data_IF_592261793769
#
_entry.id   IF_592261793769
#
_cell.length_a   1.000
_cell.length_b   1.000
_cell.length_c   1.000
_cell.angle_alpha   90.00
_cell.angle_beta   90.00
_cell.angle_gamma   90.00
#
_symmetry.space_group_name_H-M   'P 1'
#
loop_
_entity.id
_entity.type
_entity.pdbx_description
1 polymer ?
#
# COMPACT_ATOMS: atom_id res chain seq x y z
N UNK A 1 -18.04 -7.80 7.44
CA UNK A 1 -17.21 -7.17 5.93
C UNK A 1 -18.79 -6.41 5.08
N UNK A 2 -18.13 -5.37 5.04
CA UNK A 2 -19.46 -4.31 3.78
C UNK A 2 -19.25 -4.05 2.64
N UNK A 3 -20.03 -4.48 1.52
CA UNK A 3 -19.43 -4.42 0.24
C UNK A 3 -20.31 -3.00 -0.18
N UNK A 4 -19.13 -2.50 -1.06
CA UNK A 4 -19.73 -1.03 -1.21
C UNK A 4 -19.37 -1.03 -2.96
N UNK A 5 -20.80 -0.51 -3.53
CA UNK A 5 -20.57 -0.58 -5.11
C UNK A 5 -20.70 0.72 -5.10
N UNK A 6 -19.59 1.50 -6.48
CA UNK A 6 -18.76 3.02 -6.65
C UNK A 6 -18.99 3.03 -8.14
N UNK A 7 -19.92 3.59 -8.37
CA UNK A 7 -20.42 3.50 -10.33
C UNK A 7 -20.47 5.12 -9.96
N UNK A 8 -20.19 5.42 -11.65
CA UNK A 8 -20.28 6.79 -12.39
C UNK A 8 -21.37 6.55 -13.09
N UNK A 9 -22.23 7.80 -13.41
CA UNK A 9 -23.09 7.89 -14.27
C UNK A 9 -22.99 9.30 -14.95
N UNK A 10 -22.79 8.77 -16.50
CA UNK A 10 -22.75 10.25 -17.45
C UNK A 10 -23.88 10.48 -18.24
N UNK A 11 -23.39 11.22 -19.14
CA UNK A 11 -24.28 11.55 -20.68
C UNK A 11 -24.61 10.25 -21.18
N UNK A 12 -26.19 9.64 -21.46
CA UNK A 12 -25.70 8.69 -21.93
C UNK A 12 -25.81 9.43 -23.83
N UNK A 13 -25.60 8.34 -24.53
CA UNK A 13 -25.90 8.78 -26.08
C UNK A 13 -27.59 8.29 -26.13
N UNK A 14 -28.36 9.60 -27.05
CA UNK A 14 -29.78 9.31 -27.27
C UNK A 14 -30.14 8.93 -28.67
N UNK A 15 -30.83 7.68 -28.73
CA UNK A 15 -31.32 7.32 -29.64
C UNK A 15 -32.59 8.41 -30.41
N UNK A 16 -32.17 9.01 -31.32
CA UNK A 16 -32.89 9.73 -32.29
C UNK A 16 -34.13 9.04 -32.81
N UNK A 17 -33.99 7.83 -32.69
CA UNK A 17 -35.52 6.92 -33.35
C UNK A 17 -36.41 6.32 -32.01
N UNK A 18 -35.59 6.47 -31.09
CA UNK A 18 -35.91 5.70 -29.52
C UNK A 18 -36.23 5.89 -28.62
N UNK A 19 -36.18 7.65 -28.61
CA UNK A 19 -36.63 8.69 -27.86
C UNK A 19 -35.79 8.44 -26.72
N UNK A 20 -35.09 7.82 -26.18
CA UNK A 20 -34.11 7.44 -25.21
C UNK A 20 -32.90 7.18 -24.98
N UNK A 21 -31.88 6.69 -23.97
CA UNK A 21 -30.68 6.21 -24.28
C UNK A 21 -30.40 4.69 -24.98
N UNK A 22 -29.12 4.72 -25.69
CA UNK A 22 -29.25 3.58 -26.03
C UNK A 22 -28.72 2.50 -25.31
N UNK A 23 -29.90 1.56 -25.21
CA UNK A 23 -29.53 0.23 -23.98
C UNK A 23 -28.47 -1.22 -24.10
N UNK A 24 -28.04 -2.06 -23.96
CA UNK A 24 -27.16 -3.05 -24.08
C UNK A 24 -27.18 -3.98 -23.16
N UNK A 25 -27.22 -5.02 -23.43
CA UNK A 25 -27.04 -6.33 -22.39
C UNK A 25 -25.22 -6.22 -22.34
N UNK A 26 -25.28 -6.78 -21.19
CA UNK A 26 -23.93 -7.31 -20.51
C UNK A 26 -23.88 -8.36 -20.04
N UNK A 27 -22.58 -9.63 -20.66
CA UNK A 27 -22.46 -10.44 -20.60
C UNK A 27 -21.38 -10.81 -19.29
N UNK A 28 -21.17 -11.36 -18.20
CA UNK A 28 -20.70 -11.26 -16.68
C UNK A 28 -19.96 -12.40 -16.86
N UNK A 29 -20.39 -13.16 -17.42
CA UNK A 29 -19.20 -14.85 -17.57
C UNK A 29 -20.50 -15.76 -18.12
N UNK A 30 -20.44 -17.24 -18.33
CA UNK A 30 -20.81 -17.96 -19.46
C UNK A 30 -22.25 -18.43 -18.82
N UNK A 31 -23.29 -18.24 -17.76
CA UNK A 31 -23.85 -18.64 -16.61
C UNK A 31 -24.89 -17.28 -16.87
N UNK A 32 -24.40 -15.49 -17.21
CA UNK A 32 -25.06 -14.32 -16.80
C UNK A 32 -24.87 -14.00 -17.68
N UNK A 33 -26.40 -13.01 -18.43
CA UNK A 33 -26.31 -12.00 -19.43
C UNK A 33 -27.66 -10.99 -18.41
N UNK A 34 -27.44 -10.10 -18.63
CA UNK A 34 -28.01 -8.35 -17.95
C UNK A 34 -29.05 -8.73 -18.95
N UNK A 35 -30.28 -8.35 -18.38
CA UNK A 35 -31.23 -7.19 -19.07
C UNK A 35 -30.89 -6.01 -20.10
N UNK A 36 -31.48 -5.52 -20.61
CA UNK A 36 -31.17 -4.71 -21.41
C UNK A 36 -31.19 -3.14 -20.30
N UNK A 37 -30.48 -2.59 -20.31
CA UNK A 37 -29.67 -1.31 -19.67
C UNK A 37 -29.10 -0.36 -20.49
N UNK A 38 -29.62 1.00 -20.51
CA UNK A 38 -28.48 2.24 -20.65
C UNK A 38 -27.18 2.97 -19.40
N UNK A 39 -27.19 2.04 -18.29
CA UNK A 39 -26.51 2.42 -17.16
C UNK A 39 -25.54 0.93 -16.68
N UNK A 40 -24.43 0.53 -17.16
CA UNK A 40 -23.92 -0.58 -16.45
C UNK A 40 -23.93 -0.86 -15.25
N UNK A 41 -23.66 0.20 -14.26
CA UNK A 41 -23.98 -0.13 -12.67
C UNK A 41 -25.31 -0.60 -12.29
N UNK A 42 -26.37 -0.74 -12.93
CA UNK A 42 -27.71 -1.36 -13.09
C UNK A 42 -27.81 -2.73 -13.07
N UNK A 43 -26.81 -3.16 -14.06
CA UNK A 43 -26.30 -4.48 -14.61
C UNK A 43 -25.65 -4.92 -13.80
N UNK A 44 -24.47 -4.28 -13.65
CA UNK A 44 -23.62 -5.32 -12.34
C UNK A 44 -24.22 -5.19 -10.83
N UNK A 45 -25.29 -4.09 -10.24
CA UNK A 45 -25.34 -4.09 -9.07
C UNK A 45 -26.53 -5.81 -9.14
N UNK A 46 -27.36 -5.99 -9.80
CA UNK A 46 -27.99 -7.23 -9.95
C UNK A 46 -26.81 -8.46 -10.46
N UNK A 47 -26.48 -8.65 -11.05
CA UNK A 47 -25.42 -9.64 -11.21
C UNK A 47 -24.83 -9.25 -9.74
N UNK A 48 -24.06 -8.90 -9.10
CA UNK A 48 -23.85 -8.91 -7.62
C UNK A 48 -24.82 -9.38 -6.49
N UNK A 49 -26.18 -9.25 -6.48
CA UNK A 49 -26.76 -9.87 -5.84
C UNK A 49 -27.58 -11.04 -6.26
N UNK A 50 -26.95 -11.08 -7.39
CA UNK A 50 -27.69 -12.69 -7.71
C UNK A 50 -26.65 -13.82 -7.60
N UNK A 51 -25.60 -12.90 -7.65
CA UNK A 51 -23.98 -13.78 -7.01
C UNK A 51 -24.50 -14.41 -5.79
N UNK A 52 -25.17 -13.69 -4.69
CA UNK A 52 -25.41 -13.76 -3.12
C UNK A 52 -24.27 -12.62 -2.41
N UNK A 53 -23.80 -11.31 -3.39
CA UNK A 53 -23.41 -10.48 -2.69
C UNK A 53 -24.53 -9.40 -1.94
N UNK A 54 -24.38 -9.11 -0.86
CA UNK A 54 -24.90 -7.86 -0.06
C UNK A 54 -24.29 -6.39 -0.39
N UNK A 55 -25.18 -5.87 -1.14
CA UNK A 55 -23.96 -4.64 -1.52
C UNK A 55 -25.08 -3.51 -0.15
N UNK A 56 -23.85 -3.18 1.25
CA UNK A 56 -24.11 -2.28 1.83
C UNK A 56 -24.79 -0.89 1.63
N UNK A 57 -23.78 -0.24 0.83
CA UNK A 57 -24.33 1.02 -0.14
C UNK A 57 -23.35 1.21 -1.27
N UNK A 58 -24.35 1.70 -2.42
CA UNK A 58 -24.36 2.43 -3.42
C UNK A 58 -24.03 3.85 -3.50
N UNK A 59 -22.54 3.87 -3.91
CA UNK A 59 -22.57 5.42 -4.70
C UNK A 59 -22.34 5.49 -6.05
N UNK A 60 -23.23 6.77 -6.29
CA UNK A 60 -23.06 6.85 -7.74
C UNK A 60 -22.50 8.15 -7.86
N UNK A 61 -21.47 8.29 -8.20
CA UNK A 61 -21.09 9.76 -8.69
C UNK A 61 -21.48 10.23 -10.00
N UNK A 62 -22.13 11.56 -10.62
CA UNK A 62 -22.52 12.38 -11.39
C UNK A 62 -22.35 13.96 -11.30
N UNK A 63 -22.54 14.10 -12.55
CA UNK A 63 -22.62 15.81 -12.63
C UNK A 63 -23.97 16.14 -12.74
N UNK A 64 -24.34 17.74 -13.05
CA UNK A 64 -25.88 17.74 -13.21
C UNK A 64 -26.66 17.37 -14.11
N UNK A 65 -25.72 16.78 -15.36
CA UNK A 65 -26.22 16.56 -16.76
C UNK A 65 -26.14 15.24 -17.07
N UNK A 66 -25.74 14.61 -15.88
CA UNK A 66 -25.83 12.95 -16.05
C UNK A 66 -27.34 12.33 -16.39
N UNK A 67 -27.52 11.48 -16.45
CA UNK A 67 -29.09 10.30 -17.36
C UNK A 67 -29.25 9.92 -15.77
N UNK A 68 -29.55 10.82 -14.48
CA UNK A 68 -29.98 10.11 -13.54
C UNK A 68 -31.20 9.07 -13.62
N UNK A 69 -32.01 9.45 -14.42
CA UNK A 69 -33.58 8.69 -14.54
C UNK A 69 -33.03 7.38 -14.97
N UNK A 70 -32.08 7.11 -15.64
CA UNK A 70 -31.30 5.44 -15.82
C UNK A 70 -31.21 4.07 -14.69
N UNK A 71 -30.96 5.09 -13.21
CA UNK A 71 -31.22 4.38 -12.34
C UNK A 71 -32.00 3.63 -11.76
N UNK A 72 -33.44 3.78 -12.50
CA UNK A 72 -34.46 3.08 -12.62
C UNK A 72 -34.08 1.63 -12.73
N UNK A 73 -33.39 1.31 -13.65
CA UNK A 73 -33.11 0.41 -14.01
C UNK A 73 -32.78 -0.89 -13.28
N UNK A 74 -32.48 -0.27 -11.90
CA UNK A 74 -31.88 -1.36 -10.78
C UNK A 74 -32.98 -1.50 -10.23
N UNK A 75 -34.64 -1.14 -10.21
CA UNK A 75 -35.12 -1.62 -9.63
C UNK A 75 -36.29 -2.53 -10.51
N UNK A 76 -36.80 -3.45 -9.98
CA UNK A 76 -38.05 -4.51 -10.58
C UNK A 76 -39.07 -3.75 -11.29
N UNK A 77 -39.06 -4.23 -12.56
CA UNK A 77 -40.16 -3.70 -13.86
C UNK A 77 -41.71 -3.06 -12.78
N UNK A 78 -42.15 -4.16 -12.28
CA UNK A 78 -43.33 -4.23 -11.61
C UNK A 78 -43.51 -3.08 -10.62
N UNK A 79 -42.14 -2.53 -9.79
CA UNK A 79 -42.13 -1.64 -8.78
C UNK A 79 -42.23 -0.01 -9.49
N UNK A 80 -41.44 0.33 -10.39
CA UNK A 80 -41.59 1.39 -11.77
C UNK A 80 -42.33 2.19 -11.71
N UNK A 81 -43.78 1.88 -12.20
CA UNK A 81 -45.10 2.22 -12.00
C UNK A 81 -45.17 3.00 -10.90
N UNK A 82 -44.61 2.58 -9.57
CA UNK A 82 -45.05 3.62 -8.31
C UNK A 82 -43.96 5.02 -8.39
N UNK A 83 -43.28 4.76 -9.18
CA UNK A 83 -42.43 6.57 -9.32
C UNK A 83 -42.37 6.83 -10.55
N UNK A 84 -43.28 6.81 -11.33
CA UNK A 84 -42.99 7.40 -12.77
C UNK A 84 -43.29 8.63 -12.84
N UNK A 85 -44.25 9.32 -12.32
CA UNK A 85 -44.14 10.68 -11.91
C UNK A 85 -42.56 11.17 -11.66
N UNK A 86 -41.92 10.51 -10.23
CA UNK A 86 -40.52 11.15 -9.98
C UNK A 86 -39.52 10.86 -11.12
N UNK A 87 -39.85 9.91 -11.88
CA UNK A 87 -38.91 9.54 -13.14
C UNK A 87 -38.77 10.77 -14.18
N UNK A 88 -40.45 10.81 -14.56
CA UNK A 88 -40.72 11.72 -15.98
C UNK A 88 -39.75 13.05 -15.30
N UNK A 89 -40.46 13.44 -13.94
CA UNK A 89 -39.65 14.98 -13.59
C UNK A 89 -37.70 14.61 -13.39
N UNK A 90 -37.33 13.65 -13.37
CA UNK A 90 -35.59 13.43 -13.11
C UNK A 90 -35.48 13.43 -14.95
N UNK A 91 -36.12 12.67 -15.72
CA UNK A 91 -35.72 12.27 -17.06
C UNK A 91 -35.89 14.06 -17.79
N UNK A 92 -36.90 14.66 -17.39
CA UNK A 92 -37.18 16.12 -17.87
C UNK A 92 -36.15 17.38 -17.70
N UNK A 93 -35.80 16.81 -16.57
CA UNK A 93 -34.24 17.50 -15.53
C UNK A 93 -33.11 17.20 -16.28
N UNK A 94 -32.62 16.27 -17.36
CA UNK A 94 -31.35 15.77 -17.97
C UNK A 94 -30.37 16.98 -18.09
N UNK A 95 -30.45 17.87 -18.54
CA UNK A 95 -29.71 19.20 -18.94
C UNK A 95 -29.11 19.80 -17.62
N UNK A 96 -29.67 19.65 -16.24
CA UNK A 96 -29.28 20.53 -15.07
C UNK A 96 -30.12 20.06 -13.73
N UNK A 97 -30.04 18.61 -13.21
CA UNK A 97 -30.58 18.49 -12.31
C UNK A 97 -30.58 19.33 -11.36
N UNK A 98 -31.75 19.54 -11.29
CA UNK A 98 -31.70 20.42 -9.40
C UNK A 98 -31.17 19.36 -8.34
N UNK A 99 -30.83 20.23 -7.38
CA UNK A 99 -30.35 19.35 -5.70
C UNK A 99 -31.67 18.78 -5.01
N UNK A 100 -32.71 19.74 -5.21
CA UNK A 100 -33.88 19.35 -4.77
C UNK A 100 -34.19 18.04 -5.30
N UNK A 101 -34.78 17.80 -6.72
CA UNK A 101 -35.08 16.82 -7.13
C UNK A 101 -33.84 15.74 -6.95
N UNK A 102 -32.70 15.59 -7.10
CA UNK A 102 -31.72 14.26 -7.18
C UNK A 102 -32.02 13.95 -5.60
N UNK A 103 -32.44 14.69 -4.83
CA UNK A 103 -31.91 14.37 -3.26
C UNK A 103 -33.51 13.47 -2.92
N UNK A 104 -34.85 14.04 -3.71
CA UNK A 104 -36.11 13.42 -3.89
C UNK A 104 -35.87 12.07 -4.51
N UNK A 105 -35.18 12.05 -5.55
CA UNK A 105 -35.07 10.46 -6.67
C UNK A 105 -33.96 9.81 -5.45
N UNK A 106 -33.37 10.03 -4.73
CA UNK A 106 -32.26 8.95 -3.77
C UNK A 106 -32.98 8.64 -3.12
N UNK A 107 -34.25 9.38 -2.07
CA UNK A 107 -34.89 9.18 -1.28
C UNK A 107 -36.53 7.87 -2.13
N UNK A 108 -36.36 8.08 -3.08
CA UNK A 108 -37.20 7.29 -3.65
C UNK A 108 -36.76 5.77 -4.00
N UNK A 109 -35.39 6.14 -4.33
CA UNK A 109 -34.99 4.96 -5.07
C UNK A 109 -34.72 4.38 -3.47
N UNK A 110 -33.98 5.17 -2.70
CA UNK A 110 -33.98 4.43 -1.28
C UNK A 110 -34.76 3.15 -0.65
N UNK A 111 -36.10 3.72 -0.94
CA UNK A 111 -37.14 2.22 -1.01
C UNK A 111 -36.61 0.92 -1.37
N UNK A 112 -36.37 1.14 -2.34
CA UNK A 112 -35.91 -0.29 -2.99
C UNK A 112 -34.83 -0.87 -3.06
N UNK A 113 -34.09 0.54 -3.44
CA UNK A 113 -31.98 0.19 -2.81
C UNK A 113 -31.20 0.52 -1.65
N UNK A 114 -31.43 -0.48 -1.08
CA UNK A 114 -31.11 -0.26 0.24
C UNK A 114 -29.17 0.11 0.45
N UNK A 115 -29.30 1.39 0.94
CA UNK A 115 -27.80 2.33 1.12
C UNK A 115 -27.55 2.92 -0.02
N UNK A 116 -28.31 3.11 -1.44
CA UNK A 116 -28.30 3.98 -2.51
C UNK A 116 -27.69 5.48 -1.98
N UNK A 117 -26.53 5.92 -2.69
CA UNK A 117 -26.05 7.37 -2.30
C UNK A 117 -25.76 7.94 -3.62
N UNK A 118 -27.04 9.17 -4.17
CA UNK A 118 -26.17 10.06 -5.72
C UNK A 118 -25.38 11.15 -5.13
N UNK A 119 -24.38 11.29 -5.82
CA UNK A 119 -23.31 12.11 -5.62
C UNK A 119 -23.40 13.67 -6.68
N UNK A 120 -23.85 14.45 -6.72
CA UNK A 120 -23.82 15.37 -7.52
C UNK A 120 -22.71 16.25 -7.80
N UNK A 121 -21.76 16.01 -8.48
CA UNK A 121 -20.06 16.62 -8.47
C UNK A 121 -19.88 17.88 -9.71
N UNK A 122 -18.82 18.43 -9.13
CA UNK A 122 -18.77 19.60 -10.54
C UNK A 122 -17.02 18.46 -11.31
N UNK A 123 -17.19 17.88 -12.46
CA UNK A 123 -16.17 17.16 -12.76
C UNK A 123 -14.99 17.65 -12.58
N UNK A 124 -14.79 18.93 -12.77
CA UNK A 124 -13.60 19.88 -12.23
C UNK A 124 -13.29 20.59 -10.32
N UNK A 125 -14.10 19.78 -9.61
CA UNK A 125 -13.45 19.54 -8.45
C UNK A 125 -12.80 18.51 -8.15
N UNK A 126 -11.59 18.20 -8.43
CA UNK A 126 -10.59 17.18 -8.42
C UNK A 126 -11.09 16.44 -6.55
N UNK A 127 -10.79 17.54 -5.76
CA UNK A 127 -10.85 16.75 -4.43
C UNK A 127 -11.93 15.97 -4.27
N UNK A 128 -12.71 16.35 -4.41
CA UNK A 128 -14.65 16.38 -4.21
C UNK A 128 -14.69 14.70 -4.33
N UNK A 129 -13.96 13.85 -5.02
CA UNK A 129 -13.88 12.24 -5.09
C UNK A 129 -13.44 11.78 -3.93
N UNK A 130 -11.70 12.12 -2.97
CA UNK A 130 -11.24 11.95 -1.70
C UNK A 130 -12.07 12.23 -0.74
N UNK A 131 -12.93 13.43 -0.99
CA UNK A 131 -13.59 13.93 0.36
C UNK A 131 -14.78 12.90 0.47
N UNK A 132 -15.48 13.06 -0.53
CA UNK A 132 -17.04 11.95 -0.64
C UNK A 132 -16.33 10.52 -0.05
N UNK A 133 -15.64 9.92 -0.65
CA UNK A 133 -14.75 8.88 0.09
C UNK A 133 -14.62 8.72 1.09
N UNK A 134 -13.89 9.61 1.96
CA UNK A 134 -13.55 9.33 3.30
C UNK A 134 -15.02 9.91 4.51
N UNK A 135 -15.62 10.90 3.72
CA UNK A 135 -16.90 11.21 4.19
C UNK A 135 -17.74 9.94 4.43
N UNK A 136 -17.96 8.82 3.45
CA UNK A 136 -19.40 8.42 3.26
C UNK A 136 -19.00 7.11 3.39
N UNK A 137 -17.73 6.84 3.31
CA UNK A 137 -17.17 5.31 3.49
C UNK A 137 -16.96 4.76 5.04
N UNK A 138 -17.44 3.39 5.73
CA UNK A 138 -17.30 3.07 6.73
C UNK A 138 -15.91 3.30 7.38
N UNK A 139 -15.70 2.99 8.75
CA UNK A 139 -14.41 2.47 9.13
C UNK A 139 -14.20 0.72 9.50
N UNK A 140 -15.13 0.49 9.53
CA UNK A 140 -15.17 -1.19 9.06
C UNK A 140 -14.27 -1.65 8.03
N UNK A 141 -14.33 -3.24 8.25
CA UNK A 141 -13.52 -4.01 6.95
C UNK A 141 -14.53 -3.85 5.92
N UNK A 142 -14.14 -3.07 4.62
CA UNK A 142 -14.70 -2.86 3.55
C UNK A 142 -14.46 -3.77 2.06
N UNK A 143 -15.19 -4.51 1.41
CA UNK A 143 -14.30 -4.42 0.19
C UNK A 143 -15.42 -3.61 -0.93
N UNK A 144 -14.35 -3.49 -1.74
CA UNK A 144 -14.73 -2.19 -2.93
C UNK A 144 -15.45 -2.62 -4.16
N UNK A 145 -16.60 -2.57 -5.02
CA UNK A 145 -16.77 -3.00 -5.86
C UNK A 145 -16.75 -1.21 -7.11
N UNK A 146 -16.19 -1.42 -7.91
CA UNK A 146 -15.82 -0.43 -8.94
C UNK A 146 -16.43 -0.14 -10.41
N UNK A 147 -17.28 0.26 -10.52
CA UNK A 147 -17.57 0.73 -11.77
C UNK A 147 -16.73 1.67 -12.52
N UNK A 148 -16.35 1.43 -13.50
CA UNK A 148 -14.90 2.27 -14.60
C UNK A 148 -15.93 2.81 -15.61
N UNK A 149 -17.00 2.07 -16.54
CA UNK A 149 -17.60 2.27 -17.53
C UNK A 149 -18.22 4.00 -17.88
N UNK A 150 -18.54 4.52 -16.67
CA UNK A 150 -19.76 5.83 -17.22
C UNK A 150 -19.12 6.42 -16.71
N UNK A 151 -17.87 7.45 -17.20
CA UNK A 151 -17.90 8.63 -16.34
C UNK A 151 -16.69 9.33 -17.66
N UNK A 152 -16.58 10.92 -17.26
CA UNK A 152 -15.37 11.24 -18.00
C UNK A 152 -14.35 10.54 -17.82
N UNK A 153 -13.84 10.07 -19.32
CA UNK A 153 -11.84 9.42 -19.02
C UNK A 153 -10.99 10.06 -17.36
N UNK A 154 -11.13 11.09 -17.11
CA UNK A 154 -10.58 11.86 -16.13
C UNK A 154 -11.62 11.55 -14.46
N UNK A 155 -12.68 11.16 -14.75
CA UNK A 155 -13.04 11.17 -13.02
C UNK A 155 -13.06 9.61 -12.77
N UNK A 156 -12.87 8.54 -13.84
CA UNK A 156 -12.34 7.01 -13.22
C UNK A 156 -11.31 7.25 -12.92
N UNK A 157 -10.14 7.74 -13.28
CA UNK A 157 -8.54 8.11 -13.07
C UNK A 157 -8.48 8.52 -11.79
N UNK A 158 -9.20 10.14 -11.48
CA UNK A 158 -9.32 10.28 -10.01
C UNK A 158 -9.69 9.45 -8.96
N UNK A 159 -10.99 8.74 -9.73
CA UNK A 159 -11.61 8.05 -7.99
C UNK A 159 -10.72 6.83 -8.04
N UNK A 160 -9.89 5.83 -9.13
CA UNK A 160 -8.73 5.22 -8.68
C UNK A 160 -7.86 5.52 -7.81
N UNK A 161 -7.16 6.41 -8.17
CA UNK A 161 -6.22 7.36 -7.17
C UNK A 161 -6.63 8.27 -5.79
N UNK A 162 -7.91 8.30 -6.03
CA UNK A 162 -9.13 8.46 -4.66
C UNK A 162 -8.95 7.40 -3.70
N UNK A 163 -9.44 5.89 -4.65
CA UNK A 163 -9.69 4.72 -3.58
C UNK A 163 -8.40 4.39 -3.02
N UNK A 164 -7.13 4.66 -3.57
CA UNK A 164 -5.81 4.23 -3.32
C UNK A 164 -5.66 4.51 -1.88
N UNK A 165 -5.43 6.13 -2.08
CA UNK A 165 -5.26 7.35 -0.98
C UNK A 165 -6.56 7.15 0.21
N UNK A 166 -7.49 6.57 0.32
CA UNK A 166 -8.60 6.39 1.13
C UNK A 166 -8.12 4.94 1.85
N UNK A 167 -7.63 3.92 1.07
CA UNK A 167 -7.26 2.59 1.49
C UNK A 167 -5.75 2.85 2.98
N UNK A 168 -5.28 3.66 3.10
CA UNK A 168 -4.68 4.15 4.11
C UNK A 168 -5.27 4.72 4.90
N UNK A 169 -7.00 4.65 5.44
CA UNK A 169 -7.01 5.46 6.15
C UNK A 169 -8.66 4.49 6.56
N UNK A 170 -8.54 4.01 5.63
CA UNK A 170 -10.22 2.49 5.41
C UNK A 170 -9.51 1.70 5.75
N UNK A 171 -10.10 0.20 5.81
CA UNK A 171 -9.74 -0.93 5.96
C UNK A 171 -10.58 -1.66 5.13
N UNK A 172 -9.36 -1.73 3.87
CA UNK A 172 -10.19 -2.21 2.39
C UNK A 172 -9.74 -3.35 2.76
N UNK A 173 -10.75 -4.78 2.27
CA UNK A 173 -10.18 -5.97 1.75
C UNK A 173 -10.65 -6.46 0.67
N UNK A 174 -9.56 -5.38 -0.47
CA UNK A 174 -9.74 -5.30 -1.98
C UNK A 174 -10.87 -4.46 -2.49
N UNK A 175 -10.42 -4.28 -3.87
CA UNK A 175 -11.19 -3.26 -4.95
C UNK A 175 -11.53 -4.28 -5.95
N UNK A 176 -12.68 -4.95 -6.37
CA UNK A 176 -12.81 -5.33 -7.36
C UNK A 176 -13.29 -4.62 -8.28
N UNK A 177 -12.51 -4.01 -9.80
CA UNK A 177 -13.01 -3.43 -10.38
C UNK A 177 -14.00 -4.04 -11.54
N UNK A 178 -14.55 -3.05 -12.25
CA UNK A 178 -15.83 -4.00 -13.30
C UNK A 178 -15.77 -2.82 -14.53
N UNK A 179 -15.80 -2.68 -15.68
CA UNK A 179 -16.01 -2.31 -17.08
C UNK A 179 -16.79 -3.12 -17.89
N UNK A 180 -17.70 -2.27 -17.94
CA UNK A 180 -18.69 -2.36 -19.55
C UNK A 180 -17.92 -2.54 -20.80
N UNK A 181 -17.38 -3.65 -21.57
CA UNK A 181 -16.78 -3.05 -22.73
C UNK A 181 -17.76 -2.71 -23.85
N UNK A 182 -17.98 -1.53 -24.09
CA UNK A 182 -19.02 -1.06 -25.09
C UNK A 182 -18.53 -1.43 -26.11
N UNK A 183 -17.93 -1.12 -26.64
CA UNK A 183 -16.89 -1.35 -27.68
C UNK A 183 -16.26 -2.49 -28.11
N UNK A 184 -16.28 -3.46 -27.11
CA UNK A 184 -15.88 -4.55 -27.52
C UNK A 184 -16.86 -5.75 -27.55
N UNK A 185 -16.73 -6.89 -28.07
CA UNK A 185 -17.82 -7.87 -28.27
C UNK A 185 -18.76 -7.59 -29.47
N UNK A 186 -19.87 -8.75 -29.27
CA UNK A 186 -20.96 -8.42 -30.75
C UNK A 186 -21.82 -7.52 -30.99
N UNK A 187 -22.44 -7.18 -31.98
CA UNK A 187 -23.43 -6.22 -32.11
C UNK A 187 -24.60 -6.35 -30.92
N UNK A 188 -24.86 -6.85 -30.43
CA UNK A 188 -26.11 -7.21 -29.04
C UNK A 188 -25.80 -7.25 -27.87
N UNK A 189 -24.58 -8.04 -27.59
CA UNK A 189 -24.46 -8.16 -26.27
C UNK A 189 -22.84 -8.09 -25.68
N UNK A 190 -22.55 -6.93 -25.07
CA UNK A 190 -21.11 -6.56 -24.56
C UNK A 190 -20.60 -7.31 -23.38
N UNK A 191 -19.24 -7.59 -23.41
CA UNK A 191 -18.78 -8.33 -22.34
C UNK A 191 -18.70 -7.13 -21.45
N UNK A 192 -19.11 -7.70 -19.89
CA UNK A 192 -18.63 -7.22 -18.72
C UNK A 192 -17.05 -7.89 -18.11
N UNK A 193 -15.74 -7.01 -18.08
CA UNK A 193 -14.70 -7.22 -17.43
C UNK A 193 -14.12 -7.03 -16.31
N UNK A 194 -13.79 -8.07 -15.28
CA UNK A 194 -13.31 -7.57 -14.35
C UNK A 194 -11.88 -7.51 -14.09
N UNK A 195 -11.30 -6.58 -13.78
CA UNK A 195 -9.65 -6.14 -13.75
C UNK A 195 -8.61 -6.43 -12.26
N UNK A 196 -9.01 -7.87 -12.32
CA UNK A 196 -8.74 -8.07 -10.94
C UNK A 196 -7.03 -8.12 -10.50
N UNK A 197 -6.56 -7.22 -11.73
CA UNK A 197 -4.76 -7.57 -11.41
C UNK A 197 -4.48 -6.07 -10.69
N UNK A 198 -5.64 -5.78 -10.42
CA UNK A 198 -5.20 -4.05 -9.75
C UNK A 198 -4.91 -4.43 -8.49
N UNK A 199 -5.35 -5.31 -8.19
CA UNK A 199 -5.42 -5.31 -6.07
C UNK A 199 -3.76 -6.13 -6.33
N UNK A 200 -3.15 -6.66 -7.45
CA UNK A 200 -1.55 -7.47 -6.82
C UNK A 200 -1.09 -6.65 -6.73
N UNK A 201 -0.99 -5.65 -8.26
CA UNK A 201 -0.31 -4.35 -7.98
C UNK A 201 -0.29 -3.65 -7.11
N UNK A 202 -1.26 -2.62 -6.75
CA UNK A 202 -1.80 -2.39 -5.31
C UNK A 202 -0.95 -3.03 -4.08
N UNK A 203 -1.28 -3.74 -3.79
CA UNK A 203 -0.61 -4.73 -2.62
C UNK A 203 0.78 -5.35 -2.72
N UNK A 204 1.32 -5.45 -3.92
CA UNK A 204 3.12 -5.19 -4.33
C UNK A 204 3.45 -3.99 -3.76
N UNK A 205 3.29 -3.01 -4.60
CA UNK A 205 3.49 -1.46 -4.48
C UNK A 205 3.65 -0.90 -3.10
N UNK A 206 2.58 -1.09 -2.31
CA UNK A 206 2.86 -0.77 -0.82
C UNK A 206 3.77 -1.87 0.36
N UNK A 207 3.68 -3.06 -0.25
CA UNK A 207 4.50 -4.33 0.79
C UNK A 207 5.86 -3.71 -0.21
N UNK A 208 6.45 -3.48 -1.17
CA UNK A 208 7.42 -3.17 -1.44
C UNK A 208 7.84 -1.46 -1.01
N UNK A 209 7.17 -0.46 -0.79
CA UNK A 209 7.86 0.32 0.05
C UNK A 209 7.43 0.15 1.32
N UNK A 210 7.35 -0.57 1.76
CA UNK A 210 7.34 -0.86 3.21
C UNK A 210 8.67 -1.39 3.45
N UNK A 211 8.91 -2.36 2.57
CA UNK A 211 10.07 -3.35 2.43
C UNK A 211 11.48 -2.04 2.53
N UNK A 212 11.28 -1.10 1.17
CA UNK A 212 12.01 -0.29 0.74
C UNK A 212 12.56 0.72 1.72
N UNK A 213 11.77 1.29 2.90
CA UNK A 213 12.11 2.10 3.63
C UNK A 213 11.98 1.56 5.12
N UNK A 214 11.73 0.58 5.34
CA UNK A 214 11.83 -0.10 6.25
C UNK A 214 12.93 -1.45 7.08
N UNK A 215 13.27 -2.38 5.48
CA UNK A 215 13.35 -3.79 5.45
C UNK A 215 12.41 -4.63 5.52
N UNK A 216 11.41 -3.94 6.35
CA UNK A 216 10.28 -4.96 6.46
C UNK A 216 9.62 -5.96 5.71
N UNK A 217 9.91 -6.85 5.34
CA UNK A 217 9.82 -7.83 4.01
C UNK A 217 9.12 -8.53 3.61
N UNK A 218 7.71 -9.53 5.26
CA UNK A 218 6.69 -10.39 5.17
C UNK A 218 5.75 -9.74 4.49
N UNK A 219 4.93 -8.60 4.40
CA UNK A 219 4.25 -8.53 3.71
C UNK A 219 4.24 -8.32 1.90
N UNK A 220 5.57 -8.37 1.48
CA UNK A 220 5.90 -8.02 0.27
C UNK A 220 6.45 -9.71 -0.36
N UNK A 221 7.12 -10.51 0.63
CA UNK A 221 7.00 -12.18 0.66
C UNK A 221 5.69 -12.84 0.34
N UNK A 222 4.92 -12.02 1.20
CA UNK A 222 3.45 -12.90 1.38
C UNK A 222 2.97 -12.95 -0.86
N UNK A 223 2.93 -11.32 -0.71
CA UNK A 223 2.41 -10.73 -1.69
C UNK A 223 3.04 -11.79 -3.27
N UNK A 224 4.09 -11.90 -2.92
CA UNK A 224 5.53 -12.97 -4.04
C UNK A 224 4.41 -14.56 -3.81
N UNK A 225 3.32 -14.98 -2.88
CA UNK A 225 3.37 -16.30 -2.74
C UNK A 225 4.32 -16.98 -2.16
N UNK A 226 5.02 -16.26 -0.78
CA UNK A 226 5.91 -16.77 -0.05
C UNK A 226 5.73 -16.64 1.49
N UNK A 227 4.90 -17.24 2.52
CA UNK A 227 4.33 -17.12 3.10
C UNK A 227 5.14 -17.55 4.73
N UNK A 228 4.74 -17.11 6.20
CA UNK A 228 5.40 -17.47 6.90
C UNK A 228 6.53 -17.26 7.31
N UNK A 229 6.87 -15.68 6.69
CA UNK A 229 8.51 -15.09 6.75
C UNK A 229 8.67 -14.12 8.16
N UNK A 230 7.62 -13.94 8.83
CA UNK A 230 7.28 -13.13 10.20
C UNK A 230 8.52 -13.41 11.23
N UNK A 231 8.67 -15.06 11.48
CA UNK A 231 9.47 -15.11 12.59
C UNK A 231 10.66 -15.11 11.96
N UNK A 232 10.91 -15.26 11.00
CA UNK A 232 12.51 -14.64 10.30
C UNK A 232 13.10 -13.10 10.31
N UNK A 233 11.74 -12.47 9.95
CA UNK A 233 12.00 -11.03 10.42
C UNK A 233 12.09 -10.43 11.91
N UNK A 234 11.17 -11.15 12.43
CA UNK A 234 11.32 -11.21 13.99
C UNK A 234 12.94 -11.77 14.65
N UNK A 235 13.28 -11.99 13.95
CA UNK A 235 14.86 -13.02 14.53
C UNK A 235 15.75 -11.90 13.72
N UNK A 236 15.74 -11.28 12.83
CA UNK A 236 16.84 -10.64 12.49
C UNK A 236 16.72 -9.59 13.12
N UNK A 237 15.72 -8.88 13.18
CA UNK A 237 15.30 -7.59 14.66
C UNK A 237 15.99 -7.73 15.91
N UNK A 238 16.34 -8.87 16.25
CA UNK A 238 16.67 -9.04 17.40
C UNK A 238 18.26 -9.67 17.10
N UNK A 239 18.99 -9.09 15.83
CA UNK A 239 20.10 -9.54 15.93
C UNK A 239 20.45 -11.15 16.17
N UNK A 240 19.71 -11.44 15.76
CA UNK A 240 19.84 -13.22 15.73
C UNK A 240 20.05 -13.54 13.96
N UNK A 241 20.98 -14.81 14.12
CA UNK A 241 21.50 -14.91 12.47
C UNK A 241 20.58 -16.21 12.41
N UNK A 242 19.51 -16.15 11.49
CA UNK A 242 18.67 -17.55 10.76
C UNK A 242 19.06 -17.91 9.57
N UNK A 243 20.74 -17.97 9.73
CA UNK A 243 21.23 -19.04 8.18
C UNK A 243 20.07 -19.71 7.23
N UNK A 244 20.02 -20.57 8.07
CA UNK A 244 18.58 -21.86 7.43
C UNK A 244 17.70 -21.20 6.63
N UNK A 245 16.74 -20.41 7.49
CA UNK A 245 15.86 -19.98 7.64
C UNK A 245 15.52 -18.71 5.78
N UNK A 246 17.31 -17.85 6.12
CA UNK A 246 17.48 -16.60 4.89
C UNK A 246 17.64 -17.76 3.69
N UNK A 247 18.39 -18.78 3.57
CA UNK A 247 18.79 -19.56 2.27
C UNK A 247 17.67 -19.98 1.94
N UNK A 248 16.77 -21.07 2.66
CA UNK A 248 15.44 -20.93 2.38
C UNK A 248 14.01 -20.23 1.95
N UNK A 249 14.20 -19.03 2.20
CA UNK A 249 13.91 -17.47 1.52
C UNK A 249 14.47 -17.60 0.19
N UNK A 250 15.94 -17.31 0.10
CA UNK A 250 16.56 -17.21 -1.26
C UNK A 250 16.40 -17.86 -1.97
N UNK A 251 16.37 -19.13 -1.58
CA UNK A 251 15.91 -20.33 -2.90
C UNK A 251 14.84 -20.78 -3.21
N UNK A 252 13.69 -19.72 -2.43
CA UNK A 252 12.03 -19.58 -2.81
C UNK A 252 12.24 -18.70 -3.81
N UNK A 253 12.55 -17.32 -3.45
CA UNK A 253 12.93 -15.82 -4.20
C UNK A 253 13.53 -16.90 -5.62
N UNK A 254 14.25 -17.12 -5.81
CA UNK A 254 14.78 -17.31 -6.72
C UNK A 254 13.99 -18.50 -8.22
N UNK A 255 13.06 -19.47 -6.88
CA UNK A 255 11.92 -20.08 -7.99
C UNK A 255 11.46 -19.35 -8.46
N UNK A 256 11.29 -17.98 -8.02
CA UNK A 256 10.10 -17.06 -8.53
C UNK A 256 10.79 -16.48 -9.74
N UNK A 257 12.24 -16.49 -10.11
CA UNK A 257 12.65 -15.37 -11.24
C UNK A 257 12.42 -16.00 -12.20
N UNK A 258 11.63 -16.86 -12.77
CA UNK A 258 11.04 -17.71 -13.82
C UNK A 258 10.07 -17.44 -13.98
N UNK A 259 8.95 -16.54 -12.99
CA UNK A 259 7.38 -15.92 -13.44
C UNK A 259 7.85 -14.51 -14.08
N UNK A 260 6.19 -14.29 -13.74
CA UNK A 260 6.02 -12.50 -14.35
C UNK A 260 6.88 -11.26 -14.46
N UNK A 261 7.66 -10.61 -15.09
CA UNK A 261 8.97 -9.58 -15.23
C UNK A 261 8.33 -8.35 -13.75
N UNK A 262 7.16 -7.91 -13.09
CA UNK A 262 7.22 -7.28 -12.39
C UNK A 262 7.44 -8.07 -11.07
N UNK A 263 7.08 -9.09 -10.87
CA UNK A 263 7.27 -9.25 -9.53
C UNK A 263 9.20 -9.56 -9.67
N UNK A 264 9.32 -9.91 -10.49
CA UNK A 264 10.82 -10.56 -10.76
C UNK A 264 11.78 -9.50 -9.89
N UNK A 265 11.50 -8.03 -10.55
CA UNK A 265 12.61 -6.80 -9.81
C UNK A 265 12.66 -6.79 -8.75
N UNK A 266 11.13 -6.69 -7.97
CA UNK A 266 10.95 -6.77 -6.21
C UNK A 266 11.56 -8.13 -5.63
N UNK A 267 11.53 -8.62 -5.53
CA UNK A 267 12.28 -10.53 -5.80
C UNK A 267 13.72 -10.11 -5.64
N UNK A 268 14.75 -9.79 -6.96
CA UNK A 268 15.46 -9.50 -6.95
C UNK A 268 16.56 -8.40 -6.08
N UNK A 269 15.61 -7.36 -5.60
CA UNK A 269 15.84 -6.85 -4.34
C UNK A 269 16.41 -7.23 -3.22
N UNK A 270 14.80 -8.12 -2.91
CA UNK A 270 15.20 -8.49 -1.65
C UNK A 270 16.12 -10.00 -1.40
N UNK A 271 16.43 -10.69 -3.08
CA UNK A 271 17.32 -11.56 -2.95
C UNK A 271 18.72 -11.16 -2.44
N UNK A 272 19.11 -10.15 -3.36
CA UNK A 272 20.43 -9.13 -3.33
C UNK A 272 21.07 -9.16 -1.65
N UNK A 273 19.89 -8.29 -1.21
CA UNK A 273 20.01 -8.14 0.28
C UNK A 273 20.11 -9.03 1.11
N UNK A 274 19.34 -10.16 0.75
CA UNK A 274 19.48 -11.27 1.93
C UNK A 274 20.93 -12.21 1.69
N UNK A 275 21.53 -12.28 0.10
CA UNK A 275 22.80 -12.91 -0.18
C UNK A 275 23.52 -12.26 0.89
N UNK A 276 23.97 -10.36 0.37
CA UNK A 276 24.88 -9.96 1.55
C UNK A 276 24.68 -10.05 2.63
N UNK A 277 23.75 -10.63 3.85
CA UNK A 277 23.72 -10.36 4.84
C UNK A 277 23.62 -12.11 5.44
N UNK A 278 23.96 -12.68 4.40
CA UNK A 278 23.98 -14.25 4.96
C UNK A 278 25.51 -14.82 4.53
N UNK A 279 26.00 -14.40 3.86
CA UNK A 279 27.04 -14.63 3.43
C UNK A 279 28.11 -14.00 4.39
N UNK A 280 28.36 -13.44 5.16
CA UNK A 280 29.12 -12.60 6.20
C UNK A 280 29.40 -14.00 7.21
N UNK A 281 30.67 -14.20 7.59
CA UNK A 281 31.38 -15.09 8.22
C UNK A 281 31.27 -14.95 9.87
N UNK A 282 31.99 -13.70 9.93
CA UNK A 282 32.07 -13.14 11.32
C UNK A 282 30.95 -12.14 11.87
N UNK A 283 30.73 -12.16 13.23
CA UNK A 283 29.52 -11.33 13.58
C UNK A 283 29.77 -9.66 13.41
N UNK A 284 30.60 -9.00 14.01
CA UNK A 284 31.38 -7.97 13.41
C UNK A 284 31.10 -7.62 11.83
N UNK A 285 30.87 -8.49 10.97
CA UNK A 285 30.77 -8.10 9.25
C UNK A 285 29.01 -8.00 9.55
N UNK A 286 28.65 -8.93 9.99
CA UNK A 286 27.32 -8.63 9.25
C UNK A 286 26.74 -7.74 10.19
N UNK A 287 27.08 -7.31 11.34
CA UNK A 287 26.42 -5.86 12.20
C UNK A 287 26.89 -4.78 11.25
N UNK A 288 28.09 -4.56 10.91
CA UNK A 288 28.25 -3.46 10.12
C UNK A 288 27.64 -3.78 8.60
N UNK A 289 27.54 -4.90 7.79
CA UNK A 289 26.34 -4.60 6.73
C UNK A 289 25.20 -4.20 7.15
N UNK A 290 24.49 -5.24 8.44
CA UNK A 290 23.20 -4.51 8.65
C UNK A 290 22.95 -2.60 9.30
N UNK A 291 24.06 -2.58 9.33
CA UNK A 291 24.35 -0.89 10.04
C UNK A 291 24.31 0.26 8.64
N UNK A 292 24.51 -0.53 7.46
CA UNK A 292 24.78 0.27 6.55
C UNK A 292 23.09 -0.07 5.79
N UNK A 293 23.23 -1.22 5.58
CA UNK A 293 21.66 -1.39 5.48
C UNK A 293 20.32 -0.48 6.22
N UNK A 294 20.39 0.05 7.42
CA UNK A 294 19.46 0.32 8.28
C UNK A 294 19.88 1.89 8.36
N UNK A 295 20.95 2.35 7.65
CA UNK A 295 21.51 3.77 7.03
C UNK A 295 20.60 4.16 5.92
N UNK A 296 20.44 2.98 4.34
CA UNK A 296 20.24 3.32 3.77
C UNK A 296 18.64 3.53 3.70
N UNK A 297 17.99 3.34 4.66
CA UNK A 297 16.46 3.12 4.96
C UNK A 297 16.27 4.37 5.97
N UNK A 298 17.24 5.09 6.40
CA UNK A 298 17.36 6.83 7.60
C UNK A 298 17.11 6.04 8.81
N UNK A 299 16.93 4.67 9.02
CA UNK A 299 16.84 4.02 10.49
C UNK A 299 18.06 4.25 11.12
N UNK A 300 18.44 5.72 11.73
CA UNK A 300 20.26 6.29 11.93
C UNK A 300 20.04 6.11 13.76
N UNK A 301 19.16 5.31 14.96
CA UNK A 301 19.31 4.97 15.74
C UNK A 301 20.28 3.42 16.00
N UNK A 302 19.35 2.63 14.72
CA UNK A 302 19.39 1.18 15.02
C UNK A 302 20.66 0.91 14.17
N UNK A 303 21.26 1.79 12.66
CA UNK A 303 22.57 1.80 12.23
C UNK A 303 23.81 2.57 13.29
N UNK A 304 23.45 2.89 14.19
CA UNK A 304 24.53 3.46 14.58
C UNK A 304 25.14 2.81 15.61
N UNK A 305 24.13 2.35 16.17
CA UNK A 305 24.27 0.89 17.65
C UNK A 305 24.58 -0.27 17.17
N UNK A 306 24.31 -0.67 14.97
CA UNK A 306 25.02 -2.25 15.20
C UNK A 306 26.28 -1.24 14.70
N UNK A 307 27.06 -0.47 14.03
CA UNK A 307 27.64 -0.11 13.74
C UNK A 307 29.47 0.20 15.11
N UNK A 308 28.61 0.69 16.07
CA UNK A 308 29.46 0.58 17.62
C UNK A 308 29.35 -0.95 17.88
N UNK A 309 28.59 -1.10 18.15
CA UNK A 309 28.61 -2.85 18.19
C UNK A 309 29.72 -3.83 17.24
N UNK A 310 29.64 -2.90 16.02
CA UNK A 310 30.53 -3.87 15.18
C UNK A 310 31.95 -3.91 15.26
N UNK A 311 32.15 -2.72 15.76
CA UNK A 311 33.79 -1.60 15.60
C UNK A 311 34.36 -2.70 17.15
N UNK A 312 32.97 -2.94 18.21
CA UNK A 312 33.54 -3.68 19.27
C UNK A 312 33.69 -5.21 19.02
N UNK A 313 33.04 -5.50 18.39
CA UNK A 313 32.94 -7.22 18.16
C UNK A 313 34.43 -7.16 16.81
N UNK A 314 34.60 -6.41 16.23
CA UNK A 314 35.97 -6.85 15.67
C UNK A 314 37.03 -6.39 16.56
N UNK A 315 37.20 -5.47 17.38
CA UNK A 315 38.37 -5.08 17.75
C UNK A 315 38.25 -6.42 19.01
N UNK A 316 37.50 -6.78 19.77
CA UNK A 316 37.50 -8.12 20.66
C UNK A 316 38.83 -9.00 19.53
N UNK A 317 38.31 -9.43 18.90
CA UNK A 317 38.66 -10.44 17.78
C UNK A 317 39.85 -10.16 17.32
N UNK A 318 40.48 -9.15 17.00
CA UNK A 318 41.50 -8.45 15.98
C UNK A 318 42.66 -8.41 17.32
N UNK A 319 42.18 -8.05 18.47
CA UNK A 319 43.23 -8.19 19.74
C UNK A 319 42.92 -9.20 20.78
N UNK A 320 42.95 -10.15 20.36
CA UNK A 320 42.38 -11.37 20.66
C UNK A 320 41.84 -11.40 22.05
N UNK A 321 41.18 -10.33 22.65
CA UNK A 321 40.25 -9.72 24.25
C UNK A 321 39.14 -11.24 24.06
N UNK A 322 39.64 -12.44 24.99
CA UNK A 322 38.81 -13.60 25.30
C UNK A 322 38.31 -12.53 26.93
N UNK A 323 36.28 -13.04 26.42
CA UNK A 323 35.50 -12.92 27.94
C UNK A 323 36.17 -14.14 29.28
N UNK A 324 36.37 -13.75 30.29
CA UNK A 324 37.41 -14.30 31.16
C UNK A 324 35.84 -15.10 32.00
N UNK A 325 36.00 -16.25 32.11
CA UNK A 325 35.28 -17.15 33.14
C UNK A 325 34.90 -16.49 34.34
N UNK A 326 33.32 -15.99 34.41
CA UNK A 326 32.99 -15.01 35.46
C UNK A 326 32.92 -14.00 35.21
N UNK A 327 33.30 -13.18 34.09
CA UNK A 327 33.45 -12.06 34.30
C UNK A 327 32.14 -11.16 33.72
N UNK A 328 31.59 -10.31 34.40
CA UNK A 328 31.07 -9.93 33.92
C UNK A 328 30.09 -9.23 32.08
N UNK A 329 29.63 -8.85 31.34
CA UNK A 329 29.30 -8.03 30.33
C UNK A 329 30.02 -6.69 30.20
N UNK A 330 29.98 -6.51 31.27
CA UNK A 330 30.30 -4.66 31.19
C UNK A 330 31.60 -4.17 32.00
N UNK A 331 32.00 -5.44 32.37
CA UNK A 331 33.76 -5.46 32.42
C UNK A 331 34.35 -5.53 31.09
N UNK A 332 33.91 -6.52 30.46
CA UNK A 332 34.50 -7.52 29.27
C UNK A 332 34.40 -6.18 27.99
N UNK A 333 33.29 -5.18 28.48
CA UNK A 333 33.39 -4.46 27.08
C UNK A 333 33.88 -3.23 27.62
N UNK A 334 34.05 -3.20 28.94
CA UNK A 334 35.00 -1.88 29.52
C UNK A 334 36.51 -2.09 28.82
N UNK A 335 36.96 -3.46 28.99
CA UNK A 335 38.26 -3.99 28.73
C UNK A 335 38.97 -3.63 27.25
N UNK A 336 37.72 -4.38 26.63
CA UNK A 336 37.52 -4.15 24.82
C UNK A 336 37.64 -2.81 24.48
N UNK A 337 36.60 -1.69 24.98
CA UNK A 337 36.73 -0.53 24.60
C UNK A 337 38.16 0.54 24.84
N UNK A 338 38.14 0.13 26.08
CA UNK A 338 39.96 0.64 26.79
C UNK A 338 41.06 0.23 25.57
N UNK A 339 41.33 -0.93 25.10
CA UNK A 339 42.37 -1.45 24.34
C UNK A 339 42.05 -0.63 22.86
N UNK A 340 40.79 -0.56 22.40
CA UNK A 340 40.70 -0.10 21.14
C UNK A 340 40.92 1.16 21.39
N UNK A 341 40.66 2.05 22.07
CA UNK A 341 40.62 3.46 22.23
C UNK A 341 42.40 3.95 22.87
N UNK A 342 43.27 2.96 23.01
CA UNK A 342 44.61 2.72 23.18
C UNK A 342 45.28 2.84 22.04
N UNK A 343 45.01 2.02 21.03
CA UNK A 343 45.22 1.19 19.92
C UNK A 343 44.89 2.29 19.05
N UNK A 344 43.62 2.80 19.03
CA UNK A 344 43.34 4.28 17.92
C UNK A 344 44.13 5.66 18.35
N UNK A 345 44.24 5.98 19.55
CA UNK A 345 45.36 6.87 20.01
C UNK A 345 46.76 7.11 19.27
N UNK A 346 47.50 5.17 19.07
CA UNK A 346 48.41 5.30 18.68
C UNK A 346 48.69 5.19 17.57
N UNK A 347 47.55 5.32 16.37
CA UNK A 347 47.32 5.12 15.09
C UNK A 347 46.97 6.76 14.89
N UNK A 348 46.13 6.92 15.03
CA UNK A 348 45.49 8.79 14.73
C UNK A 348 44.87 9.59 15.87
N UNK A 349 45.12 10.52 16.82
CA UNK A 349 43.99 10.86 17.15
C UNK A 349 42.85 11.22 17.04
N UNK A 350 42.89 11.48 15.42
CA UNK A 350 41.20 11.70 14.86
C UNK A 350 40.74 10.17 14.76
N UNK A 351 40.80 9.14 14.56
CA UNK A 351 40.05 7.97 14.99
C UNK A 351 39.59 7.89 16.39
N UNK A 352 40.79 8.12 17.12
CA UNK A 352 39.99 8.68 18.45
C UNK A 352 39.00 8.86 19.20
N UNK A 353 39.06 10.67 18.17
CA UNK A 353 38.15 11.22 18.50
C UNK A 353 36.82 10.83 17.89
N UNK A 354 36.97 10.31 16.80
CA UNK A 354 35.63 9.32 15.96
C UNK A 354 34.67 8.57 16.93
N UNK A 355 35.68 7.85 17.14
CA UNK A 355 35.21 6.22 17.95
C UNK A 355 34.61 7.16 19.54
N UNK A 356 35.28 7.98 19.78
CA UNK A 356 34.23 8.44 21.50
C UNK A 356 33.04 9.16 20.83
N UNK A 357 33.58 10.39 19.47
CA UNK A 357 32.03 11.00 19.35
C UNK A 357 31.24 9.64 18.59
N UNK A 358 31.13 8.84 18.11
CA UNK A 358 30.28 7.40 18.36
C UNK A 358 29.47 6.99 19.47
N UNK A 359 30.51 6.81 20.45
CA UNK A 359 30.07 5.94 21.49
C UNK A 359 29.30 7.01 22.13
N UNK A 360 29.15 8.36 22.25
CA UNK A 360 28.75 9.35 22.88
C UNK A 360 27.43 9.58 22.31
N UNK A 361 27.45 9.82 21.38
CA UNK A 361 26.13 9.81 20.16
C UNK A 361 25.45 8.50 20.57
N UNK A 362 26.02 8.07 20.51
CA UNK A 362 24.99 6.79 20.78
C UNK A 362 24.60 6.08 21.88
N UNK A 363 25.11 6.59 22.81
CA UNK A 363 25.08 6.42 24.55
C UNK A 363 23.59 7.23 24.75
N UNK A 364 23.96 9.00 24.07
CA UNK A 364 22.75 10.01 24.44
C UNK A 364 21.51 9.44 23.62
N UNK A 365 21.61 9.15 22.26
CA UNK A 365 20.37 8.44 21.47
C UNK A 365 19.82 7.32 21.58
N UNK A 366 20.45 6.03 22.70
CA UNK A 366 19.63 5.29 23.13
C UNK A 366 19.19 5.43 24.40
N UNK A 367 19.72 6.52 25.56
CA UNK A 367 19.09 6.50 26.38
C UNK A 367 18.26 7.33 26.69
N UNK A 368 18.20 8.79 25.31
CA UNK A 368 17.57 10.25 25.55
C UNK A 368 18.41 11.04 26.43
N UNK A 369 19.48 10.86 26.62
CA UNK A 369 20.26 11.32 27.86
C UNK A 369 20.81 12.85 27.14
N UNK A 370 20.57 14.05 27.54
CA UNK A 370 21.67 15.27 27.29
C UNK A 370 22.97 14.68 26.46
N UNK A 371 23.29 15.19 24.74
CA UNK A 371 24.35 14.82 24.59
C UNK A 371 26.07 15.47 25.52
N UNK A 372 26.74 14.88 25.63
CA UNK A 372 27.91 15.44 25.70
C UNK A 372 28.52 16.29 24.64
N UNK A 373 28.81 16.79 24.44
CA UNK A 373 29.61 17.47 23.36
C UNK A 373 29.62 16.93 21.97
N UNK A 374 28.35 16.55 21.98
CA UNK A 374 27.94 15.57 20.52
C UNK A 374 26.36 15.74 19.35
N UNK A 375 25.87 16.76 20.41
CA UNK A 375 24.16 17.70 20.35
C UNK A 375 24.46 17.42 18.78
N UNK A 376 25.54 18.08 18.18
CA UNK A 376 25.39 18.09 16.53
C UNK A 376 24.84 17.05 15.41
N UNK A 377 25.55 15.57 16.27
CA UNK A 377 25.22 14.58 15.78
C UNK A 377 23.92 13.64 16.10
N UNK A 378 22.95 14.70 16.56
CA UNK A 378 22.01 14.14 17.13
C UNK A 378 20.72 14.55 16.27
N UNK A 379 21.33 16.10 16.12
CA UNK A 379 19.98 17.17 15.47
C UNK A 379 20.21 17.58 14.27
N UNK A 380 21.91 17.63 13.61
CA UNK A 380 22.10 17.86 12.21
C UNK A 380 22.44 16.39 11.86
N UNK A 381 21.54 16.15 10.61
CA UNK A 381 21.82 14.92 10.03
C UNK A 381 23.14 14.64 9.42
N UNK A 382 23.49 15.73 8.43
CA UNK A 382 24.71 15.73 7.98
C UNK A 382 25.84 15.54 8.46
N UNK A 383 25.88 16.08 10.09
CA UNK A 383 27.22 15.77 11.42
C UNK A 383 26.66 13.95 11.17
N UNK A 384 25.56 13.84 11.21
CA UNK A 384 25.43 12.12 11.87
C UNK A 384 26.07 11.25 10.40
N UNK A 385 25.48 11.51 9.32
CA UNK A 385 26.34 10.76 8.26
C UNK A 385 27.88 10.67 8.20
N UNK A 386 28.43 12.54 8.46
CA UNK A 386 29.76 12.58 8.38
C UNK A 386 30.29 11.51 9.67
N UNK A 387 29.86 11.24 10.96
CA UNK A 387 30.08 10.64 12.08
C UNK A 387 30.02 9.19 11.24
N UNK A 388 28.88 8.48 10.91
CA UNK A 388 28.76 7.26 10.40
C UNK A 388 29.88 6.63 9.18
N UNK A 389 29.69 7.46 8.27
CA UNK A 389 31.04 7.19 7.65
C UNK A 389 32.66 7.35 7.98
N UNK A 390 32.84 7.93 8.83
CA UNK A 390 33.79 8.06 9.61
C UNK A 390 34.59 6.97 10.22
N UNK A 391 33.30 6.71 10.80
CA UNK A 391 32.96 5.45 12.31
C UNK A 391 33.11 4.14 11.03
N UNK A 392 32.87 3.73 9.68
CA UNK A 392 33.43 2.98 8.72
C UNK A 392 34.58 2.75 8.94
N UNK A 393 35.31 3.82 9.04
CA UNK A 393 36.56 4.30 8.46
C UNK A 393 37.48 3.41 10.05
N UNK A 394 37.21 4.06 11.21
CA UNK A 394 37.56 3.42 12.37
C UNK A 394 37.29 2.08 12.36
N UNK A 395 36.10 1.40 11.84
CA UNK A 395 36.38 -0.42 11.58
C UNK A 395 37.54 -0.48 10.91
N UNK A 396 37.21 -0.13 9.65
CA UNK A 396 38.19 -0.66 8.74
C UNK A 396 39.42 -0.62 8.97
N UNK A 397 40.04 0.29 9.41
CA UNK A 397 41.29 0.45 10.22
C UNK A 397 41.79 -0.87 11.27
N UNK A 398 40.64 -1.26 11.92
CA UNK A 398 40.87 -1.98 13.05
C UNK A 398 41.38 -4.03 12.43
#
# INVERSE_FOLDING_TARGET
MKTILISFIGKGPTDEKANGYIKTQYKFDERYISEETAFFGSALFRYLRLKGHDIDKWLIFGTGQSSWSEIVASIDYTLQEKIEDLYLKVYEERDGISDVTLNEWQECLGKYIRGICLVKVDPLDYKIYANKLLELLPDDEIKIVFDMTHAFRHMTALMAFSLMYVSCFKNFNGIDVYYGAFEMGDKYIKPAVKIDFINQLFSLTTSYEVYRNSGYFPPLLKNMGIDNSEKTYFKLEMNRSPRKEINDLINKIQSLEDNDGYIKKAALSVEKEFYTMNNLKCLDQRMLERAKFFYEKKQYLIAMTLLYEAILDKAARVYNIKRKLNEERNDYNSRVKKETKNKLKNIDIKLLATFNNLEYARNSAVHGEPPNSTQNFLEVQGDFERLFFDSIKVYDIL
#
